data_IF_858481397138
#
_entry.id   IF_858481397138
#
_cell.length_a   1.000
_cell.length_b   1.000
_cell.length_c   1.000
_cell.angle_alpha   90.00
_cell.angle_beta   90.00
_cell.angle_gamma   90.00
#
_symmetry.space_group_name_H-M   'P 1'
#
loop_
_entity.id
_entity.type
_entity.pdbx_description
1 polymer ?
#
# COMPACT_ATOMS: atom_id res chain seq x y z
N UNK A 1 11.29 -12.52 -45.01
CA UNK A 1 12.15 -13.00 -44.28
C UNK A 1 12.71 -12.18 -43.64
N UNK A 2 13.10 -10.59 -43.99
CA UNK A 2 13.56 -9.54 -43.44
C UNK A 2 12.54 -8.68 -42.62
N UNK A 3 11.69 -9.03 -42.65
CA UNK A 3 10.24 -8.45 -41.72
C UNK A 3 9.87 -9.35 -40.29
N UNK A 4 10.29 -10.76 -40.71
CA UNK A 4 10.28 -11.35 -39.17
C UNK A 4 11.52 -11.69 -38.20
N UNK A 5 12.56 -11.15 -39.20
CA UNK A 5 14.00 -11.00 -38.48
C UNK A 5 13.70 -9.93 -37.22
N UNK A 6 12.87 -8.48 -38.02
CA UNK A 6 12.96 -7.46 -37.47
C UNK A 6 12.32 -7.78 -36.51
N UNK A 7 10.74 -8.13 -36.61
CA UNK A 7 10.07 -8.49 -35.07
C UNK A 7 10.51 -9.63 -33.93
N UNK A 8 11.83 -10.33 -34.72
CA UNK A 8 11.99 -10.76 -33.52
C UNK A 8 13.62 -10.49 -32.88
N UNK A 9 14.20 -9.37 -33.42
CA UNK A 9 14.93 -8.82 -33.17
C UNK A 9 14.30 -7.62 -31.96
N UNK A 10 13.08 -7.21 -32.08
CA UNK A 10 12.51 -6.31 -31.64
C UNK A 10 12.16 -6.82 -29.78
N UNK A 11 11.50 -8.00 -30.41
CA UNK A 11 11.03 -8.73 -29.36
C UNK A 11 12.27 -9.54 -28.21
N UNK A 12 13.18 -9.87 -28.89
CA UNK A 12 14.66 -10.01 -28.08
C UNK A 12 15.24 -8.80 -27.25
N UNK A 13 14.84 -7.78 -27.60
CA UNK A 13 15.39 -6.24 -27.43
C UNK A 13 14.10 -5.69 -26.52
N UNK A 14 13.16 -6.22 -26.43
CA UNK A 14 11.80 -6.01 -25.33
C UNK A 14 12.03 -7.16 -23.88
N UNK A 15 12.51 -8.54 -24.32
CA UNK A 15 13.08 -9.13 -23.58
C UNK A 15 14.16 -8.86 -22.52
N UNK A 16 15.20 -8.60 -23.28
CA UNK A 16 16.54 -7.99 -22.35
C UNK A 16 16.10 -6.43 -21.97
N UNK A 17 15.42 -6.10 -22.44
CA UNK A 17 15.07 -4.69 -21.21
C UNK A 17 14.06 -5.10 -20.58
N UNK A 18 13.10 -6.05 -20.79
CA UNK A 18 12.49 -6.15 -19.17
C UNK A 18 13.36 -6.90 -18.40
N UNK A 19 14.20 -7.99 -18.67
CA UNK A 19 15.13 -8.52 -17.88
C UNK A 19 16.02 -7.76 -16.92
N UNK A 20 16.68 -6.71 -17.75
CA UNK A 20 17.31 -5.31 -16.73
C UNK A 20 16.14 -4.48 -16.46
N UNK A 21 15.20 -3.99 -16.63
CA UNK A 21 14.67 -3.32 -15.43
C UNK A 21 13.79 -4.06 -14.27
N UNK A 22 13.65 -5.66 -14.27
CA UNK A 22 13.84 -6.61 -12.98
C UNK A 22 14.96 -6.62 -12.71
N UNK A 23 16.16 -6.85 -12.73
CA UNK A 23 17.27 -6.98 -11.53
C UNK A 23 17.14 -5.71 -11.33
N UNK A 24 17.17 -4.29 -12.33
CA UNK A 24 17.89 -3.22 -11.50
C UNK A 24 16.76 -2.27 -10.90
N UNK A 25 15.72 -2.89 -10.85
CA UNK A 25 14.44 -2.24 -10.28
C UNK A 25 14.86 -1.99 -8.73
N UNK A 26 14.82 -0.92 -7.97
CA UNK A 26 14.79 -1.22 -6.38
C UNK A 26 13.59 -0.88 -5.95
N UNK A 27 13.67 -0.69 -4.06
CA UNK A 27 12.25 -0.52 -4.11
C UNK A 27 11.59 -1.80 -3.39
N UNK A 28 10.83 -1.77 -2.79
CA UNK A 28 10.38 -2.67 -1.35
C UNK A 28 8.82 -2.17 -1.98
N UNK A 29 7.52 -4.05 -2.39
CA UNK A 29 7.01 -4.01 -2.08
C UNK A 29 6.00 -3.58 -1.20
N UNK A 30 4.95 -3.11 -1.14
CA UNK A 30 4.20 -2.55 -0.01
C UNK A 30 2.57 -2.89 -0.35
N UNK A 31 2.13 -3.70 0.08
CA UNK A 31 0.97 -4.05 -0.43
C UNK A 31 -0.47 -3.52 0.08
N UNK A 32 -1.38 -3.40 0.04
CA UNK A 32 -2.08 -2.46 0.22
C UNK A 32 -3.44 -3.15 0.55
N UNK A 33 -4.12 -3.44 1.76
CA UNK A 33 -5.16 -4.03 1.94
C UNK A 33 -6.41 -3.06 2.37
N UNK A 34 -7.50 -3.17 2.42
CA UNK A 34 -8.36 -2.83 3.43
C UNK A 34 -9.26 -3.68 4.59
N UNK A 35 -10.51 -4.21 3.90
CA UNK A 35 -11.02 -5.19 3.96
C UNK A 35 -10.73 -6.85 4.36
N UNK A 36 -10.78 -8.00 5.37
CA UNK A 36 -10.46 -8.92 5.33
C UNK A 36 -11.69 -10.04 6.08
N UNK A 37 -12.59 -9.91 4.93
CA UNK A 37 -14.30 -10.44 5.52
C UNK A 37 -14.74 -11.71 4.59
N UNK A 38 -15.55 -12.22 4.77
CA UNK A 38 -16.58 -12.86 4.51
C UNK A 38 -17.37 -11.77 3.29
N UNK A 39 -17.57 -12.60 2.15
CA UNK A 39 -17.99 -12.17 0.47
C UNK A 39 -18.93 -10.57 1.06
N UNK A 40 -18.91 -9.84 1.13
CA UNK A 40 -19.54 -8.89 1.38
C UNK A 40 -20.48 -7.28 0.18
N UNK A 41 -19.96 -8.00 -1.14
CA UNK A 41 -19.94 -7.33 -2.79
C UNK A 41 -19.19 -5.92 -2.90
N UNK A 42 -18.43 -5.54 -1.84
CA UNK A 42 -17.93 -4.20 -1.64
C UNK A 42 -16.34 -5.00 -2.41
N UNK A 43 -15.81 -4.18 -3.15
CA UNK A 43 -14.52 -4.57 -4.24
C UNK A 43 -13.15 -3.86 -3.30
N UNK A 44 -13.06 -3.71 -2.20
CA UNK A 44 -12.30 -3.78 -1.75
C UNK A 44 -11.64 -4.57 -0.22
N UNK A 45 -12.61 -5.27 -0.51
CA UNK A 45 -13.11 -6.78 0.17
C UNK A 45 -12.31 -8.16 0.20
N UNK A 46 -11.02 -8.57 0.47
CA UNK A 46 -10.94 -10.03 0.51
C UNK A 46 -11.11 -10.82 1.47
N UNK A 47 -11.37 -11.94 0.89
CA UNK A 47 -11.58 -13.03 1.54
C UNK A 47 -11.15 -13.63 2.63
N UNK A 48 -11.27 -14.28 3.69
CA UNK A 48 -10.28 -14.80 4.42
C UNK A 48 -9.56 -15.79 3.84
N UNK A 49 -9.53 -16.60 3.32
CA UNK A 49 -9.32 -18.15 2.40
C UNK A 49 -8.41 -17.35 1.19
N UNK A 50 -8.80 -16.27 0.79
CA UNK A 50 -7.88 -15.78 -0.52
C UNK A 50 -7.09 -14.79 0.34
N UNK A 51 -6.83 -14.10 1.70
CA UNK A 51 -6.13 -13.66 2.13
C UNK A 51 -4.72 -14.78 2.72
N UNK A 52 -5.49 -15.54 3.22
CA UNK A 52 -4.28 -16.79 4.09
C UNK A 52 -3.47 -16.84 3.14
N UNK A 53 -3.97 -17.54 1.36
CA UNK A 53 -3.42 -18.41 0.16
C UNK A 53 -2.11 -17.07 -0.20
N UNK A 54 -2.55 -15.98 0.20
CA UNK A 54 -1.33 -15.33 -0.25
C UNK A 54 -0.46 -15.05 0.48
N UNK A 55 -0.73 -15.47 2.34
CA UNK A 55 0.08 -14.85 3.28
C UNK A 55 1.11 -16.94 2.99
N UNK A 56 0.18 -17.06 2.99
CA UNK A 56 0.92 -18.72 2.17
C UNK A 56 2.14 -18.83 1.49
N UNK A 57 1.79 -18.37 0.44
CA UNK A 57 2.24 -17.75 -0.97
C UNK A 57 3.74 -17.22 -0.28
N UNK A 58 3.46 -16.13 0.22
CA UNK A 58 4.66 -15.70 0.48
C UNK A 58 5.60 -15.94 1.89
N UNK A 59 5.07 -16.86 2.43
CA UNK A 59 5.76 -17.69 3.29
C UNK A 59 6.66 -18.76 2.52
N UNK A 60 6.33 -19.40 1.65
CA UNK A 60 6.09 -20.59 0.81
C UNK A 60 7.13 -19.91 -0.09
N UNK A 61 7.69 -18.46 -0.54
CA UNK A 61 8.54 -18.07 -1.52
C UNK A 61 9.89 -17.15 -0.56
N UNK A 62 9.22 -17.79 0.52
CA UNK A 62 10.25 -16.87 1.70
C UNK A 62 10.73 -15.19 1.45
N UNK A 63 9.21 -14.75 1.93
CA UNK A 63 9.26 -13.12 1.75
C UNK A 63 9.20 -12.92 3.75
N UNK A 64 10.26 -11.79 3.84
CA UNK A 64 9.94 -11.82 5.18
C UNK A 64 9.58 -10.28 5.59
N UNK A 65 8.50 -10.17 5.93
CA UNK A 65 7.81 -8.84 6.60
C UNK A 65 8.42 -8.28 7.57
N UNK A 66 9.16 -6.97 6.55
CA UNK A 66 9.20 -5.84 7.41
C UNK A 66 8.75 -4.81 7.56
N UNK A 67 8.90 -3.85 8.79
CA UNK A 67 8.16 -2.51 9.15
C UNK A 67 8.42 -1.28 8.40
N UNK A 68 7.33 -0.45 8.56
CA UNK A 68 7.75 0.86 7.51
C UNK A 68 9.01 1.30 7.81
N UNK A 69 9.42 1.47 9.06
CA UNK A 69 10.59 1.88 9.47
C UNK A 69 12.06 1.59 8.93
N UNK A 70 11.90 -0.21 9.36
CA UNK A 70 13.05 -0.44 8.43
C UNK A 70 13.28 -0.38 7.13
N UNK A 71 12.08 0.19 6.25
CA UNK A 71 12.70 0.17 5.07
C UNK A 71 12.97 1.96 4.51
N UNK A 72 12.53 2.34 5.93
CA UNK A 72 12.70 3.93 5.62
C UNK A 72 14.42 3.78 5.98
N UNK A 73 14.59 3.37 7.44
CA UNK A 73 16.09 3.37 7.46
C UNK A 73 16.96 1.98 6.84
N UNK A 74 16.42 1.71 5.85
CA UNK A 74 16.99 1.00 4.49
C UNK A 74 17.32 1.97 3.63
N UNK A 75 16.73 3.02 3.12
CA UNK A 75 16.69 4.04 2.52
C UNK A 75 17.18 4.99 2.65
N UNK A 76 17.34 5.59 3.99
CA UNK A 76 17.77 6.44 4.41
C UNK A 76 19.08 6.78 4.69
N UNK A 77 19.93 5.71 5.47
CA UNK A 77 20.87 5.38 5.96
C UNK A 77 21.46 3.34 5.27
N UNK A 78 21.17 3.19 3.97
CA UNK A 78 21.84 2.04 3.29
C UNK A 78 21.85 0.73 4.11
N UNK A 79 21.07 0.70 5.32
CA UNK A 79 20.85 -0.80 6.09
C UNK A 79 20.10 -2.05 5.49
N UNK A 80 21.18 -2.93 5.71
CA UNK A 80 20.95 -4.05 4.65
C UNK A 80 19.57 -4.39 4.74
N UNK A 81 18.48 -4.74 4.12
CA UNK A 81 17.25 -5.23 4.01
C UNK A 81 17.30 -7.09 3.72
N UNK A 82 16.56 -7.76 4.33
CA UNK A 82 16.19 -9.43 4.03
C UNK A 82 16.59 -9.56 2.35
N UNK A 83 16.50 -10.53 2.26
CA UNK A 83 16.52 -11.18 0.77
C UNK A 83 15.28 -10.86 -0.02
N UNK A 84 13.94 -10.81 0.30
CA UNK A 84 12.80 -10.79 -0.29
C UNK A 84 11.77 -10.25 0.95
N UNK A 85 12.20 -8.12 1.15
CA UNK A 85 11.33 -7.59 2.27
C UNK A 85 10.64 -7.38 1.32
N UNK A 86 9.10 -7.54 2.14
CA UNK A 86 7.63 -6.96 1.91
C UNK A 86 7.01 -6.43 3.28
N UNK A 87 6.13 -5.33 2.70
CA UNK A 87 5.35 -4.74 3.91
C UNK A 87 3.89 -5.14 3.61
N UNK A 88 2.97 -5.16 4.47
CA UNK A 88 2.13 -5.31 4.61
C UNK A 88 1.03 -4.41 5.09
N UNK A 89 0.11 -3.65 4.79
CA UNK A 89 -0.34 -2.71 4.97
C UNK A 89 -1.71 -2.41 4.71
N UNK A 90 -3.13 -2.08 5.93
CA UNK A 90 -4.29 -2.26 5.60
C UNK A 90 -4.94 -0.53 5.49
N UNK A 91 -5.67 -0.11 5.17
CA UNK A 91 -6.13 1.43 5.31
C UNK A 91 -7.48 1.71 6.02
N UNK A 92 -7.97 1.79 6.79
CA UNK A 92 -9.09 2.33 7.07
C UNK A 92 -9.66 1.62 8.78
N UNK A 93 -8.68 0.66 9.23
CA UNK A 93 -8.60 0.28 10.03
C UNK A 93 -10.35 -0.68 10.85
N UNK A 94 -10.80 -1.05 9.90
CA UNK A 94 -11.79 -1.91 10.42
C UNK A 94 -11.62 -2.93 10.82
N UNK A 95 -12.81 -3.49 11.83
CA UNK A 95 -12.91 -4.45 12.77
C UNK A 95 -12.60 -6.12 12.40
N UNK A 96 -12.93 -5.86 11.00
CA UNK A 96 -12.21 -7.45 10.35
C UNK A 96 -11.20 -7.92 10.43
N UNK A 97 -10.14 -6.79 10.38
CA UNK A 97 -8.74 -6.75 10.61
C UNK A 97 -8.29 -7.48 11.75
N UNK A 98 -9.18 -6.82 12.75
CA UNK A 98 -8.94 -7.87 14.11
C UNK A 98 -9.39 -9.27 14.26
N UNK A 99 -10.58 -9.65 13.51
CA UNK A 99 -11.34 -10.84 13.51
C UNK A 99 -10.35 -11.82 12.35
N UNK A 100 -10.26 -11.52 11.21
CA UNK A 100 -9.92 -12.30 10.44
C UNK A 100 -8.28 -12.04 10.45
N UNK A 101 -7.64 -11.09 9.37
CA UNK A 101 -6.14 -10.66 9.25
C UNK A 101 -5.64 -10.99 10.45
N UNK A 102 -5.73 -10.79 11.65
CA UNK A 102 -4.42 -10.61 12.55
C UNK A 102 -4.37 -12.34 13.06
N UNK A 103 -5.23 -13.26 13.35
CA UNK A 103 -4.93 -14.58 13.13
C UNK A 103 -4.30 -15.28 12.06
N UNK A 104 -4.30 -14.99 10.97
CA UNK A 104 -4.02 -15.56 9.65
C UNK A 104 -2.28 -14.66 9.72
N UNK A 105 -1.93 -13.31 10.07
CA UNK A 105 -0.92 -12.87 10.12
C UNK A 105 0.11 -13.64 11.08
N UNK A 106 -0.60 -13.68 12.42
CA UNK A 106 0.40 -14.24 13.85
C UNK A 106 0.30 -15.77 13.40
N UNK A 107 -0.40 -16.69 12.45
CA UNK A 107 -0.04 -17.77 11.93
C UNK A 107 1.42 -18.12 11.60
N UNK A 108 1.70 -17.01 10.41
CA UNK A 108 2.54 -16.89 9.78
C UNK A 108 3.66 -16.22 10.22
N UNK A 109 3.67 -15.40 11.65
CA UNK A 109 4.78 -14.50 12.07
C UNK A 109 4.96 -13.42 11.57
N UNK A 110 3.75 -12.79 10.72
CA UNK A 110 3.99 -11.62 9.74
C UNK A 110 3.81 -9.96 10.14
N UNK A 111 4.65 -9.13 10.21
CA UNK A 111 4.34 -7.88 10.67
C UNK A 111 3.66 -7.46 9.82
N UNK A 112 2.44 -6.21 10.13
CA UNK A 112 1.93 -5.59 9.21
C UNK A 112 1.51 -4.22 9.87
N UNK A 113 0.92 -3.36 9.11
CA UNK A 113 0.74 -1.85 9.51
C UNK A 113 -0.91 -1.25 9.24
N UNK A 114 -1.17 -0.91 10.38
CA UNK A 114 -2.59 -0.87 9.94
C UNK A 114 -2.98 0.68 10.28
N UNK A 115 -3.16 1.68 9.09
CA UNK A 115 -3.64 3.40 8.87
C UNK A 115 -5.04 3.36 9.99
N UNK A 116 -5.26 4.03 10.66
CA UNK A 116 -6.50 4.26 11.26
C UNK A 116 -7.07 5.72 10.85
N UNK A 117 -8.04 5.58 10.80
CA UNK A 117 -9.31 6.34 10.29
C UNK A 117 -9.44 7.25 11.92
N UNK A 118 -8.97 8.56 12.89
CA UNK A 118 -9.07 8.64 13.93
C UNK A 118 -10.77 8.76 14.50
N UNK A 119 -11.74 9.72 13.62
CA UNK A 119 -12.90 9.30 14.11
C UNK A 119 -13.67 8.63 14.31
N UNK A 120 -13.21 7.35 13.25
CA UNK A 120 -13.89 6.26 13.06
C UNK A 120 -13.97 4.85 13.75
N UNK A 121 -12.39 5.37 14.56
CA UNK A 121 -11.99 4.33 15.45
C UNK A 121 -12.50 4.15 16.48
N UNK A 122 -12.94 3.18 17.13
CA UNK A 122 -13.91 2.60 18.43
C UNK A 122 -15.32 3.50 18.31
N UNK A 123 -15.62 4.26 17.09
CA UNK A 123 -17.46 4.82 17.40
C UNK A 123 -18.00 3.94 16.42
N UNK A 124 -17.57 3.01 16.02
CA UNK A 124 -18.61 2.47 14.94
C UNK A 124 -17.90 0.70 15.19
N UNK A 125 -19.14 -0.01 15.15
CA UNK A 125 -19.26 -1.46 15.68
C UNK A 125 -18.13 -2.27 14.19
N UNK A 126 -17.89 -1.65 13.05
CA UNK A 126 -17.30 -1.85 11.82
C UNK A 126 -15.89 -1.22 12.01
N UNK A 127 -15.35 -0.60 13.08
CA UNK A 127 -14.35 0.00 13.02
C UNK A 127 -13.48 -0.95 14.06
N UNK A 128 -12.49 -0.85 14.44
CA UNK A 128 -11.08 -1.42 15.32
C UNK A 128 -11.98 -0.40 16.70
N UNK A 129 -12.09 -1.30 17.76
CA UNK A 129 -12.28 -0.68 18.93
C UNK A 129 -10.39 -0.47 19.72
N UNK A 130 -10.46 0.51 20.55
CA UNK A 130 -9.01 0.99 21.19
C UNK A 130 -8.18 -0.62 22.36
N UNK A 131 -9.47 -1.50 22.48
CA UNK A 131 -8.72 -2.61 23.13
C UNK A 131 -8.55 -3.59 22.40
N UNK A 132 -8.88 -3.82 21.05
CA UNK A 132 -8.52 -4.92 19.84
C UNK A 132 -7.09 -4.42 19.29
N UNK A 133 -6.75 -2.66 19.05
CA UNK A 133 -5.52 -2.15 18.46
C UNK A 133 -4.36 -2.16 19.75
N UNK A 134 -5.03 -2.12 21.07
CA UNK A 134 -3.90 -2.31 21.90
C UNK A 134 -3.23 -4.05 22.10
N UNK A 135 -4.44 -4.92 21.90
CA UNK A 135 -3.87 -6.47 21.83
C UNK A 135 -3.09 -6.52 20.79
N UNK A 136 -3.64 -5.86 20.06
CA UNK A 136 -3.02 -5.97 18.36
C UNK A 136 -1.16 -5.86 18.42
N UNK A 137 -0.75 -4.31 19.48
CA UNK A 137 0.01 -3.63 19.16
C UNK A 137 0.84 -4.36 20.18
N UNK A 138 0.51 -4.90 21.68
CA UNK A 138 1.26 -5.78 22.76
C UNK A 138 1.72 -7.13 21.94
N UNK A 139 1.03 -7.75 21.00
CA UNK A 139 1.66 -8.95 19.68
C UNK A 139 2.77 -8.43 19.58
N UNK A 140 3.57 -7.18 19.47
CA UNK A 140 4.56 -7.02 18.72
C UNK A 140 4.78 -7.32 16.94
N UNK A 141 3.22 -7.71 16.43
CA UNK A 141 3.37 -7.77 15.23
C UNK A 141 2.21 -7.01 14.03
N UNK A 142 1.66 -6.34 14.99
CA UNK A 142 1.09 -5.27 14.43
C UNK A 142 1.55 -3.43 14.85
N UNK A 143 1.73 -2.88 13.61
CA UNK A 143 1.80 -1.73 14.24
C UNK A 143 0.66 -0.32 13.72
N UNK A 144 0.11 0.54 14.11
CA UNK A 144 -0.97 1.29 13.90
C UNK A 144 0.33 3.03 13.20
N UNK A 145 -0.77 3.40 12.42
CA UNK A 145 -0.34 4.92 11.65
C UNK A 145 -1.83 5.45 11.10
N UNK A 146 -1.43 6.58 10.67
CA UNK A 146 -2.78 7.65 10.38
C UNK A 146 -2.80 7.41 8.78
N UNK A 147 -4.45 7.39 9.13
CA UNK A 147 -4.97 7.40 8.13
C UNK A 147 -6.41 9.01 7.83
N UNK A 148 -5.50 9.83 8.58
CA UNK A 148 -6.49 11.15 8.87
C UNK A 148 -7.25 11.34 9.68
N UNK A 149 -7.66 12.41 10.16
CA UNK A 149 -8.74 12.43 11.20
C UNK A 149 -10.60 11.88 10.68
N UNK A 150 -11.35 12.26 9.20
CA UNK A 150 -12.34 11.70 8.93
C UNK A 150 -12.22 11.18 7.37
N UNK A 151 -10.96 10.72 6.93
CA UNK A 151 -10.74 10.39 5.81
C UNK A 151 -11.74 11.20 4.33
N UNK A 152 -11.13 12.69 4.89
CA UNK A 152 -11.97 13.19 3.87
C UNK A 152 -10.97 13.14 2.60
N UNK A 153 -11.39 13.64 1.64
CA UNK A 153 -10.60 14.02 -0.12
C UNK A 153 -9.94 15.17 0.41
N UNK A 154 -8.53 14.53 0.74
CA UNK A 154 -7.74 15.92 0.79
C UNK A 154 -7.30 16.76 -0.28
N UNK A 155 -7.37 16.49 -1.15
CA UNK A 155 -7.39 17.20 -2.46
C UNK A 155 -8.51 18.50 -2.99
N UNK A 156 -9.14 18.04 -2.38
CA UNK A 156 -10.64 18.71 -1.84
C UNK A 156 -11.06 19.75 -1.55
N UNK A 157 -10.13 19.44 -0.41
CA UNK A 157 -9.85 20.76 1.28
C UNK A 157 -9.40 22.06 0.38
N UNK A 158 -9.92 23.47 0.65
CA UNK A 158 -9.66 24.24 -0.03
C UNK A 158 -9.18 25.39 1.23
N UNK A 159 -9.47 24.78 2.78
CA UNK A 159 -8.78 25.79 3.91
C UNK A 159 -7.55 24.81 4.25
N UNK A 160 -6.78 25.71 5.02
CA UNK A 160 -5.39 25.55 5.52
C UNK A 160 -5.91 24.93 6.37
N UNK A 161 -6.72 25.05 7.48
CA UNK A 161 -7.62 24.83 9.40
C UNK A 161 -8.33 23.63 8.68
N UNK A 162 -8.88 22.99 7.86
CA UNK A 162 -9.18 21.52 7.71
C UNK A 162 -7.99 20.90 6.97
N UNK A 163 -7.40 21.09 6.43
CA UNK A 163 -5.91 20.15 6.04
C UNK A 163 -5.15 19.66 7.31
N UNK A 164 -5.38 20.97 7.76
CA UNK A 164 -3.95 20.86 9.56
C UNK A 164 -5.16 20.00 10.02
N UNK A 165 -6.68 20.04 10.58
CA UNK A 165 -7.12 19.29 11.34
C UNK A 165 -7.34 17.37 10.79
N UNK A 166 -7.33 17.29 9.58
CA UNK A 166 -7.21 16.11 8.72
C UNK A 166 -5.94 15.49 9.28
N UNK A 167 -4.61 16.50 8.79
CA UNK A 167 -3.51 15.91 9.36
C UNK A 167 -2.29 15.65 10.09
N UNK A 168 -2.37 17.26 10.98
CA UNK A 168 -2.07 17.45 12.07
C UNK A 168 -2.65 16.74 13.28
N UNK A 169 -4.04 17.07 13.53
CA UNK A 169 -4.57 17.35 14.55
C UNK A 169 -4.60 15.53 14.62
N UNK A 170 -4.73 14.58 13.69
CA UNK A 170 -5.14 13.48 13.54
C UNK A 170 -3.68 12.20 13.99
N UNK A 171 -2.44 13.19 13.28
CA UNK A 171 -1.17 12.74 14.03
C UNK A 171 -0.90 12.61 15.58
N UNK A 172 -1.78 14.07 16.17
CA UNK A 172 -1.55 14.12 17.89
C UNK A 172 -2.15 13.59 18.13
N UNK A 173 -3.64 13.06 18.14
CA UNK A 173 -4.30 12.62 18.77
C UNK A 173 -4.24 10.99 19.01
N UNK A 174 -3.87 10.10 17.64
CA UNK A 174 -2.90 8.98 17.43
C UNK A 174 -2.38 8.91 18.48
N UNK A 175 -1.04 9.54 18.19
CA UNK A 175 -0.15 9.52 19.03
C UNK A 175 -0.26 9.51 20.25
N UNK A 176 -1.27 10.25 20.89
CA UNK A 176 -1.44 10.34 22.62
C UNK A 176 -2.61 9.14 22.76
N UNK A 177 -3.10 8.32 21.66
CA UNK A 177 -3.88 7.31 22.06
C UNK A 177 -2.81 6.11 21.92
N UNK A 178 -1.92 6.02 21.57
CA UNK A 178 -1.02 4.69 20.96
C UNK A 178 0.04 4.69 21.77
N UNK A 179 0.35 6.08 22.63
CA UNK A 179 1.51 6.14 23.53
C UNK A 179 3.39 6.27 22.52
N UNK A 180 3.11 6.55 21.27
CA UNK A 180 4.55 6.60 20.59
C UNK A 180 3.82 7.48 19.03
N UNK A 181 4.71 8.38 18.46
CA UNK A 181 4.85 9.30 17.66
C UNK A 181 4.41 8.34 16.14
N UNK A 182 3.31 8.73 15.70
CA UNK A 182 2.73 8.67 14.14
C UNK A 182 4.12 9.26 13.15
N UNK A 183 4.38 8.05 12.24
CA UNK A 183 5.81 8.38 11.65
C UNK A 183 4.99 8.72 10.43
N UNK A 184 4.00 8.15 9.86
CA UNK A 184 3.56 7.68 8.29
C UNK A 184 1.79 8.22 8.32
N UNK A 185 1.54 8.72 7.08
CA UNK A 185 0.21 8.83 6.58
C UNK A 185 -0.19 7.88 5.67
N UNK A 186 -1.36 7.20 5.49
CA UNK A 186 -1.35 6.63 4.43
C UNK A 186 -2.55 7.65 3.66
N UNK A 187 -2.83 8.77 2.28
CA UNK A 187 -3.35 9.80 2.37
C UNK A 187 -5.01 9.05 1.53
N UNK A 188 -6.44 9.13 2.03
CA UNK A 188 -7.32 9.10 1.46
C UNK A 188 -7.25 9.23 0.24
N UNK A 189 -7.53 8.05 -0.58
CA UNK A 189 -8.05 7.94 -2.21
C UNK A 189 -6.19 7.70 -2.58
N UNK A 190 -5.43 8.21 -1.70
CA UNK A 190 -3.74 8.33 -2.85
C UNK A 190 -3.82 9.91 -2.97
N UNK A 191 -4.53 10.28 -2.85
CA UNK A 191 -4.39 12.07 -3.07
C UNK A 191 -3.49 13.13 -2.51
N UNK A 192 -2.63 13.61 -3.04
CA UNK A 192 -1.51 14.26 -2.34
C UNK A 192 -1.38 15.63 -3.35
N UNK A 193 -0.46 16.79 -3.03
CA UNK A 193 -0.13 17.63 -3.94
C UNK A 193 0.67 18.15 -2.73
N UNK A 194 1.82 19.27 -3.47
CA UNK A 194 2.63 20.17 -2.75
C UNK A 194 2.22 20.54 -1.05
N UNK A 195 0.90 21.15 -1.31
CA UNK A 195 0.40 21.94 0.22
C UNK A 195 0.45 20.54 1.28
N UNK A 196 -0.76 19.70 0.88
CA UNK A 196 -0.47 18.60 1.46
C UNK A 196 0.73 17.64 2.00
N UNK A 197 1.70 17.62 1.70
CA UNK A 197 3.26 16.87 1.70
C UNK A 197 3.72 17.90 2.71
N UNK A 198 3.67 19.57 2.45
CA UNK A 198 4.35 20.52 3.52
C UNK A 198 3.66 20.22 4.54
N UNK A 199 2.44 20.47 4.74
CA UNK A 199 1.66 20.14 5.64
C UNK A 199 1.88 18.82 6.62
N UNK A 200 1.83 17.33 5.75
CA UNK A 200 2.12 16.20 6.52
C UNK A 200 3.74 16.54 6.67
N UNK A 201 4.38 16.99 6.44
CA UNK A 201 6.30 16.75 6.86
C UNK A 201 5.72 18.16 8.13
N UNK A 202 5.26 19.00 8.15
CA UNK A 202 5.60 20.14 9.21
C UNK A 202 4.66 19.49 10.28
N UNK A 203 3.57 18.56 10.19
CA UNK A 203 2.82 17.64 10.89
C UNK A 203 3.75 16.86 12.32
N UNK A 204 5.45 16.25 11.59
CA UNK A 204 5.88 15.51 11.95
C UNK A 204 6.22 14.22 11.29
N UNK A 205 5.27 13.98 10.19
CA UNK A 205 5.31 12.71 9.32
C UNK A 205 6.61 12.19 9.02
N UNK A 206 7.39 10.90 8.73
CA UNK A 206 8.55 10.82 8.19
C UNK A 206 7.96 10.80 7.01
N UNK A 207 6.72 9.71 6.54
CA UNK A 207 6.62 9.81 5.46
C UNK A 207 4.98 9.87 4.76
N UNK A 208 4.26 9.89 3.82
CA UNK A 208 2.63 9.13 3.57
C UNK A 208 3.28 8.30 2.34
N UNK A 209 2.20 7.48 1.83
CA UNK A 209 1.46 6.55 1.18
C UNK A 209 0.71 6.63 0.15
N UNK A 210 0.81 6.50 -0.85
CA UNK A 210 -0.21 6.96 -1.74
C UNK A 210 -1.22 5.77 -2.35
N UNK A 211 -2.07 5.39 -3.45
CA UNK A 211 -2.57 4.55 -4.18
C UNK A 211 -1.95 3.87 -5.42
N UNK A 212 -1.22 4.73 -5.89
CA UNK A 212 -0.42 4.46 -6.87
C UNK A 212 0.72 2.82 -7.16
N UNK A 213 0.52 2.27 -8.29
CA UNK A 213 0.81 0.89 -7.92
C UNK A 213 2.20 0.95 -8.31
N UNK A 214 2.80 0.95 -7.34
CA UNK A 214 4.16 0.24 -7.42
C UNK A 214 5.36 0.06 -5.97
N UNK A 215 6.85 0.07 -7.02
CA UNK A 215 7.67 -0.16 -5.62
C UNK A 215 8.07 1.03 -4.90
N UNK A 216 7.66 0.68 -3.34
CA UNK A 216 8.26 2.57 -2.92
C UNK A 216 9.70 2.02 -2.64
N UNK A 217 9.83 3.76 -3.32
CA UNK A 217 11.53 3.55 -3.69
C UNK A 217 11.91 4.87 -3.36
N UNK A 218 13.27 5.28 -3.16
CA UNK A 218 13.50 6.55 -2.22
C UNK A 218 13.69 7.84 -3.58
N UNK A 219 13.52 7.66 -4.86
CA UNK A 219 13.59 8.32 -5.72
C UNK A 219 12.00 8.83 -5.97
N UNK A 220 11.11 8.35 -5.24
CA UNK A 220 9.79 9.11 -5.48
C UNK A 220 9.46 9.65 -4.18
N UNK A 221 10.35 10.29 -3.55
CA UNK A 221 10.08 11.04 -1.98
C UNK A 221 9.62 10.10 -1.09
N UNK A 222 10.12 10.60 0.41
CA UNK A 222 9.34 9.91 1.19
C UNK A 222 8.00 10.38 1.14
N UNK A 223 7.31 11.05 0.71
CA UNK A 223 5.78 11.18 1.04
C UNK A 223 4.75 11.22 0.29
N UNK A 224 5.20 10.34 -1.15
CA UNK A 224 4.82 10.21 -1.96
C UNK A 224 4.56 8.66 -2.45
N UNK A 225 5.05 7.58 -1.58
CA UNK A 225 5.14 5.96 -1.47
C UNK A 225 4.13 5.55 -2.26
N UNK A 226 4.82 4.29 -3.06
CA UNK A 226 4.11 3.40 -3.95
C UNK A 226 3.38 2.20 -2.75
N UNK A 227 2.16 2.14 -3.63
CA UNK A 227 1.97 0.89 -3.16
C UNK A 227 1.36 -0.08 -4.20
N UNK A 228 0.97 -1.78 -4.27
CA UNK A 228 0.57 -2.55 -4.67
C UNK A 228 -0.91 -2.67 -4.13
N UNK A 229 -1.67 -2.49 -4.33
CA UNK A 229 -3.05 -2.29 -4.27
C UNK A 229 -3.76 -3.51 -4.37
N UNK A 230 -4.59 -4.23 -3.25
CA UNK A 230 -4.92 -5.66 -3.54
C UNK A 230 -6.23 -5.40 -3.21
N UNK A 231 -7.16 -5.57 -4.39
CA UNK A 231 -8.65 -5.44 -4.52
C UNK A 231 -9.40 -7.17 -4.06
N UNK A 232 -10.64 -7.10 -4.02
CA UNK A 232 -11.52 -7.94 -3.07
C UNK A 232 -12.06 -9.21 -4.13
N UNK A 233 -12.96 -9.78 -3.82
CA UNK A 233 -13.47 -10.33 -4.98
C UNK A 233 -13.19 -11.24 -6.04
N UNK A 234 -13.41 -11.76 -7.57
CA UNK A 234 -13.10 -11.47 -8.54
C UNK A 234 -11.81 -11.12 -9.20
N UNK A 235 -11.53 -9.89 -8.52
CA UNK A 235 -10.20 -9.25 -8.98
C UNK A 235 -9.04 -9.16 -8.61
N UNK A 236 -8.84 -10.07 -7.48
CA UNK A 236 -7.33 -10.19 -7.06
C UNK A 236 -7.34 -12.06 -6.77
N UNK A 237 -7.28 -13.28 -8.13
CA UNK A 237 -7.05 -14.20 -7.45
C UNK A 237 -5.30 -14.24 -7.39
N UNK A 238 -5.33 -15.58 -6.41
CA UNK A 238 -3.56 -15.54 -6.34
C UNK A 238 -2.79 -15.33 -7.25
N UNK A 239 -3.27 -15.82 -8.52
CA UNK A 239 -2.27 -15.91 -9.61
C UNK A 239 -1.95 -14.49 -9.73
N UNK A 240 -3.59 -13.40 -10.10
CA UNK A 240 -2.92 -12.26 -10.55
C UNK A 240 -1.81 -11.28 -9.02
N UNK A 241 -2.04 -11.58 -7.91
CA UNK A 241 -1.54 -11.47 -6.56
C UNK A 241 0.08 -11.48 -7.32
N UNK A 242 0.37 -13.04 -7.59
CA UNK A 242 1.94 -13.24 -7.84
C UNK A 242 2.12 -12.56 -9.21
N UNK A 243 1.36 -12.39 -9.91
CA UNK A 243 1.69 -11.67 -11.19
C UNK A 243 2.49 -10.40 -10.72
N UNK A 244 1.51 -9.64 -10.36
CA UNK A 244 1.54 -7.98 -9.91
C UNK A 244 2.51 -7.99 -8.74
N UNK A 245 3.07 -8.92 -8.01
CA UNK A 245 3.50 -8.35 -6.77
C UNK A 245 5.16 -8.81 -7.60
N UNK A 246 5.28 -10.05 -8.77
CA UNK A 246 6.48 -10.62 -9.24
C UNK A 246 6.70 -9.74 -10.24
N UNK A 247 5.99 -8.92 -10.99
CA UNK A 247 6.43 -8.41 -12.33
C UNK A 247 5.84 -6.84 -11.49
N UNK A 248 5.89 -5.97 -10.97
CA UNK A 248 5.51 -4.29 -9.98
C UNK A 248 6.47 -3.55 -10.97
N UNK A 249 7.86 -3.89 -11.30
CA UNK A 249 8.70 -2.56 -11.91
C UNK A 249 8.41 -2.65 -13.66
N UNK A 250 7.91 -3.89 -14.14
CA UNK A 250 6.55 -3.87 -15.56
C UNK A 250 5.99 -3.19 -15.68
N UNK A 251 4.86 -3.72 -14.58
CA UNK A 251 3.39 -3.57 -14.32
C UNK A 251 3.22 -1.96 -13.74
N UNK A 252 3.96 -1.23 -13.10
CA UNK A 252 4.04 0.08 -12.71
C UNK A 252 3.60 0.98 -13.89
N UNK A 253 5.12 1.09 -15.20
CA UNK A 253 4.56 2.23 -15.89
C UNK A 253 4.05 2.02 -16.84
N UNK A 254 3.32 1.15 -16.93
CA UNK A 254 1.91 0.34 -18.15
C UNK A 254 0.66 0.77 -16.91
N UNK A 255 0.65 0.90 -16.13
CA UNK A 255 -0.56 1.36 -15.24
C UNK A 255 -0.60 3.01 -15.01
N UNK A 256 0.75 3.58 -14.90
CA UNK A 256 1.03 5.30 -15.23
C UNK A 256 0.71 5.34 -16.47
N UNK A 257 0.76 5.23 -17.50
CA UNK A 257 0.52 4.94 -18.72
C UNK A 257 -1.21 5.35 -19.18
N UNK A 258 -1.75 3.96 -18.61
CA UNK A 258 -3.28 4.09 -18.53
C UNK A 258 -4.09 5.32 -17.75
N UNK A 259 -3.15 5.60 -16.76
CA UNK A 259 -3.66 6.05 -15.96
C UNK A 259 -3.65 8.02 -16.72
N UNK A 260 -2.66 8.03 -17.03
CA UNK A 260 -2.46 9.12 -18.05
C UNK A 260 -3.43 9.34 -19.48
N UNK A 261 -3.08 7.84 -20.20
CA UNK A 261 -4.58 8.07 -21.40
C UNK A 261 -6.00 8.39 -20.78
N UNK A 262 -6.18 8.18 -19.35
CA UNK A 262 -7.84 8.22 -19.16
C UNK A 262 -7.84 9.53 -18.43
N UNK A 263 -6.98 10.46 -18.57
CA UNK A 263 -6.84 11.67 -18.33
C UNK A 263 -6.81 12.52 -19.25
N UNK A 264 -6.28 12.29 -20.46
CA UNK A 264 -6.63 12.84 -22.03
C UNK A 264 -7.44 12.53 -22.37
N UNK A 265 -8.59 11.85 -21.71
CA UNK A 265 -9.98 11.40 -22.43
C UNK A 265 -9.76 10.05 -23.37
N UNK A 266 -8.81 9.60 -23.52
CA UNK A 266 -8.31 8.17 -24.44
C UNK A 266 -8.60 7.38 -23.80
N UNK A 267 -9.99 7.26 -23.17
CA UNK A 267 -10.06 5.82 -22.02
C UNK A 267 -10.46 4.38 -22.55
N UNK A 268 -11.06 4.58 -24.35
CA UNK A 268 -10.98 3.15 -25.25
C UNK A 268 -9.18 2.64 -25.24
N UNK A 269 -8.56 3.46 -25.67
CA UNK A 269 -7.03 3.02 -25.21
C UNK A 269 -6.79 2.17 -24.15
N UNK A 270 -7.28 3.22 -22.87
CA UNK A 270 -6.85 2.67 -21.50
C UNK A 270 -7.25 1.23 -21.28
N UNK A 271 -8.76 1.11 -21.75
CA UNK A 271 -9.09 -0.19 -21.11
C UNK A 271 -9.05 -1.38 -22.40
N UNK A 272 -8.07 -0.81 -23.28
CA UNK A 272 -7.34 -2.05 -24.33
C UNK A 272 -6.03 -2.67 -23.44
N UNK A 273 -5.86 -1.72 -22.51
CA UNK A 273 -4.77 -2.62 -22.05
C UNK A 273 -4.73 -3.44 -21.10
N UNK A 274 -4.38 -4.49 -21.20
CA UNK A 274 -4.31 -5.92 -20.52
C UNK A 274 -3.42 -5.92 -19.51
N UNK A 275 -3.68 -5.19 -18.29
CA UNK A 275 -2.82 -5.32 -17.07
C UNK A 275 -3.32 -6.04 -16.18
N UNK A 276 -2.91 -6.95 -15.61
CA UNK A 276 -3.28 -8.21 -14.44
C UNK A 276 -3.32 -7.37 -13.15
#
# INVERSE_FOLDING_TARGET
MRFLSILLALFVLLLAGGIILMQTAKGVPVLNYHQVEEKNGNPLTLWPDQFEAQMAYLADEGYTTITIDEMMDALENGTPLPEKPVIITFDDGYADNYEYAYPILKKYGFKATIFLIYDLTNTYPNYLTWEQINEMKESGLIHFESHTMTHANLAELTSYDDLHHEIADSHDLLSEKLGYDMHYIAYPGGRVNAEIEEITRAAGYRGGFTVHYGLSTPEEGCYQMDRIPIFGANMHTLTRFKLRLAFAPLIAPLEDLRLELRACGLTWLANCMLIP
#
